data_IF_774423259642
#
_entry.id   IF_774423259642
#
_cell.length_a   1.000
_cell.length_b   1.000
_cell.length_c   1.000
_cell.angle_alpha   90.00
_cell.angle_beta   90.00
_cell.angle_gamma   90.00
#
_symmetry.space_group_name_H-M   'P 1'
#
loop_
_entity.id
_entity.type
_entity.pdbx_description
1 polymer ?
#
# COMPACT_ATOMS: atom_id res chain seq x y z
N UNK A 1 -5.57 2.04 24.34
CA UNK A 1 -4.60 1.86 23.84
C UNK A 1 -4.28 3.11 23.50
N UNK A 2 -2.58 3.62 23.83
CA UNK A 2 -1.80 5.03 23.31
C UNK A 2 -2.08 5.57 21.68
N UNK A 3 -3.14 6.23 21.07
CA UNK A 3 -3.26 6.48 19.71
C UNK A 3 -1.90 6.99 19.68
N UNK A 4 -0.54 6.87 19.05
CA UNK A 4 0.55 7.38 19.01
C UNK A 4 0.05 8.11 17.21
N UNK A 5 0.27 9.15 17.63
CA UNK A 5 -0.27 10.16 16.26
C UNK A 5 0.85 9.89 15.36
N UNK A 6 0.87 8.98 14.13
CA UNK A 6 1.61 8.76 12.87
C UNK A 6 2.49 9.67 12.70
N UNK A 7 3.80 9.93 12.39
CA UNK A 7 5.15 10.51 12.20
C UNK A 7 5.33 10.26 10.84
N UNK A 8 5.91 11.42 9.95
CA UNK A 8 6.12 11.02 8.52
C UNK A 8 7.85 11.85 8.90
N UNK A 9 8.53 11.04 7.84
CA UNK A 9 9.61 11.97 7.53
C UNK A 9 9.70 12.00 6.22
N UNK A 10 10.43 13.04 5.64
CA UNK A 10 10.51 13.19 4.37
C UNK A 10 11.59 12.72 3.57
N UNK A 11 11.67 11.77 2.70
CA UNK A 11 13.02 11.12 2.47
C UNK A 11 13.74 12.08 1.48
N UNK A 12 13.40 13.11 0.80
CA UNK A 12 14.39 14.13 0.61
C UNK A 12 14.65 15.57 1.26
N UNK A 13 14.39 16.09 2.31
CA UNK A 13 14.42 17.18 3.20
C UNK A 13 14.38 16.69 4.29
N UNK A 14 13.85 15.03 4.99
CA UNK A 14 13.91 14.94 6.83
C UNK A 14 13.37 15.79 7.12
N UNK A 15 12.44 16.65 6.62
CA UNK A 15 11.25 17.27 8.34
C UNK A 15 10.45 16.48 7.97
N UNK A 16 9.89 17.06 9.22
CA UNK A 16 9.00 15.70 10.08
C UNK A 16 7.49 16.34 10.08
N UNK A 17 6.80 15.40 9.80
CA UNK A 17 4.73 15.70 9.45
C UNK A 17 4.32 15.02 10.85
N UNK A 18 3.07 15.28 10.81
CA UNK A 18 2.02 15.07 11.55
C UNK A 18 1.43 14.39 10.59
N UNK A 19 1.18 12.91 10.43
CA UNK A 19 -0.03 12.57 9.52
C UNK A 19 -1.78 13.25 9.17
N UNK A 20 -2.20 13.72 10.39
CA UNK A 20 -3.56 14.68 10.31
C UNK A 20 -2.74 15.72 9.52
N UNK A 21 -1.81 16.36 9.73
CA UNK A 21 -1.53 17.36 8.45
C UNK A 21 -0.86 17.18 6.92
N UNK A 22 -0.35 16.19 7.10
CA UNK A 22 0.17 15.75 5.60
C UNK A 22 0.19 14.69 5.11
N UNK A 23 -0.70 14.30 4.11
CA UNK A 23 -1.28 12.94 3.87
C UNK A 23 -0.48 11.79 2.95
N UNK A 24 0.04 12.61 1.84
CA UNK A 24 0.87 12.30 0.70
C UNK A 24 2.21 12.50 0.64
N UNK A 25 2.59 13.38 0.09
CA UNK A 25 3.96 14.34 0.03
C UNK A 25 4.11 15.38 0.68
N UNK A 26 5.27 15.64 0.92
CA UNK A 26 6.10 16.61 1.92
C UNK A 26 6.11 18.16 0.92
N UNK A 27 4.84 18.91 1.81
CA UNK A 27 4.32 19.82 0.80
C UNK A 27 6.06 21.19 0.48
N UNK A 28 7.07 20.83 1.16
CA UNK A 28 7.82 21.91 0.71
C UNK A 28 8.65 20.93 -0.82
N UNK A 29 8.86 19.74 -0.61
CA UNK A 29 9.66 19.10 -1.69
C UNK A 29 8.89 19.03 -3.18
N UNK A 30 7.41 18.59 -3.34
CA UNK A 30 7.01 18.60 -3.67
C UNK A 30 6.56 19.49 -4.63
N UNK A 31 6.73 20.88 -4.68
CA UNK A 31 6.42 21.80 -5.61
C UNK A 31 7.75 21.88 -6.50
N UNK A 32 8.55 21.68 -6.17
CA UNK A 32 9.97 21.48 -6.89
C UNK A 32 9.59 19.41 -8.01
N UNK A 33 9.07 18.97 -8.42
CA UNK A 33 8.54 18.00 -8.63
C UNK A 33 8.09 17.82 -10.70
N UNK A 34 9.41 17.27 -10.92
CA UNK A 34 9.41 17.06 -12.41
C UNK A 34 8.78 16.07 -13.25
N UNK A 35 7.69 16.07 -13.95
CA UNK A 35 6.96 14.56 -14.53
C UNK A 35 8.24 13.80 -15.18
N UNK A 36 9.02 14.10 -15.48
CA UNK A 36 10.13 13.18 -16.51
C UNK A 36 10.85 12.74 -15.09
N UNK A 37 10.86 12.57 -13.67
CA UNK A 37 11.96 12.90 -12.82
C UNK A 37 11.20 11.65 -11.35
N UNK A 38 11.80 10.96 -10.76
CA UNK A 38 11.20 10.45 -9.35
C UNK A 38 10.12 11.45 -9.04
N UNK A 39 9.06 11.46 -8.17
CA UNK A 39 8.48 12.32 -7.33
C UNK A 39 9.72 12.39 -6.10
N UNK A 40 10.02 13.99 -5.47
CA UNK A 40 10.21 14.34 -4.47
C UNK A 40 9.08 14.21 -3.38
N UNK A 41 10.06 14.18 -2.33
CA UNK A 41 8.81 14.66 -0.71
C UNK A 41 8.16 13.09 -0.86
N UNK A 42 8.32 12.04 -1.14
CA UNK A 42 7.67 10.51 -0.61
C UNK A 42 8.31 10.37 1.03
N UNK A 43 7.00 10.52 1.77
CA UNK A 43 7.11 9.90 2.90
C UNK A 43 7.01 8.95 3.37
N UNK A 44 7.84 8.61 4.60
CA UNK A 44 8.35 7.28 5.48
C UNK A 44 7.13 7.28 6.60
N UNK A 45 7.09 6.44 7.40
CA UNK A 45 6.56 6.47 8.63
C UNK A 45 7.76 6.20 9.71
N UNK A 46 7.79 7.47 10.72
CA UNK A 46 8.88 7.44 11.50
C UNK A 46 7.61 6.37 12.79
N UNK A 47 8.91 5.04 13.14
CA UNK A 47 8.43 4.30 14.09
C UNK A 47 9.21 4.32 15.63
N UNK A 48 8.83 4.49 16.81
CA UNK A 48 9.51 4.74 17.92
C UNK A 48 10.30 3.36 18.46
N UNK A 49 11.08 3.04 17.11
CA UNK A 49 11.96 1.51 17.76
C UNK A 49 12.63 1.54 19.21
N UNK A 50 13.32 2.83 19.67
CA UNK A 50 13.78 2.96 20.86
C UNK A 50 13.19 3.10 22.07
N UNK A 51 12.10 3.35 21.37
CA UNK A 51 10.78 3.04 23.04
C UNK A 51 10.22 1.80 23.41
N UNK A 52 10.06 0.84 21.99
CA UNK A 52 9.52 -0.41 21.77
C UNK A 52 10.69 -1.17 22.25
N UNK A 53 12.12 -0.80 21.84
CA UNK A 53 13.21 -1.63 22.56
C UNK A 53 12.95 -1.53 24.22
N UNK A 54 12.93 -0.55 24.86
CA UNK A 54 13.21 -0.20 26.36
C UNK A 54 11.80 -0.19 27.02
N UNK A 55 10.95 -0.70 26.28
CA UNK A 55 9.83 -1.24 27.03
C UNK A 55 9.90 -2.45 26.89
N UNK A 56 10.75 -3.06 26.36
CA UNK A 56 10.78 -4.80 26.44
C UNK A 56 10.15 -5.73 25.08
N UNK A 57 9.43 -4.31 24.19
CA UNK A 57 8.58 -5.14 23.53
C UNK A 57 9.61 -6.31 22.28
N UNK A 58 9.31 -7.62 22.47
CA UNK A 58 9.71 -8.90 21.95
C UNK A 58 9.10 -9.12 20.56
N UNK A 59 9.96 -9.33 19.28
CA UNK A 59 9.03 -10.06 18.26
C UNK A 59 7.98 -10.77 18.13
N UNK A 60 8.10 -11.42 19.17
CA UNK A 60 7.06 -12.75 19.33
C UNK A 60 5.66 -12.20 19.99
N UNK A 61 5.65 -10.54 20.79
CA UNK A 61 4.59 -9.66 21.39
C UNK A 61 4.17 -8.97 20.22
N UNK A 62 5.14 -8.39 19.62
CA UNK A 62 4.44 -8.23 18.30
C UNK A 62 3.72 -9.09 16.80
N UNK A 63 4.10 -10.16 16.94
CA UNK A 63 3.92 -11.08 16.13
C UNK A 63 2.37 -11.51 16.39
N UNK A 64 2.09 -11.68 18.47
CA UNK A 64 1.04 -12.04 18.92
C UNK A 64 0.05 -10.82 18.41
N UNK A 65 0.10 -9.45 18.59
CA UNK A 65 -0.57 -8.37 18.11
C UNK A 65 -0.58 -8.16 16.71
N UNK A 66 -0.11 -9.14 16.28
CA UNK A 66 -0.29 -8.49 14.24
C UNK A 66 0.35 -7.92 13.82
N UNK A 67 1.74 -7.15 14.28
CA UNK A 67 2.26 -6.01 14.38
C UNK A 67 1.65 -4.80 14.37
N UNK A 68 0.38 -4.54 14.97
CA UNK A 68 0.11 -3.45 15.28
C UNK A 68 0.63 -2.56 15.30
N UNK A 69 1.55 -2.27 16.73
CA UNK A 69 2.61 -1.21 16.72
C UNK A 69 3.77 -1.48 15.51
N UNK A 70 3.82 -1.58 14.72
CA UNK A 70 4.56 -1.71 13.42
C UNK A 70 3.58 -0.82 11.86
N UNK A 71 2.28 -0.63 12.47
CA UNK A 71 1.62 -0.62 11.19
C UNK A 71 0.82 0.69 11.77
N UNK A 72 0.74 1.57 11.03
CA UNK A 72 0.13 3.18 11.05
C UNK A 72 -1.23 3.16 10.65
N UNK A 73 -1.80 2.09 11.76
CA UNK A 73 -3.39 2.04 11.63
C UNK A 73 -3.67 1.80 13.40
N UNK A 74 -4.94 2.72 13.73
CA UNK A 74 -5.21 2.32 15.17
C UNK A 74 -5.76 1.01 15.97
N UNK A 75 -6.82 0.53 14.96
CA UNK A 75 -7.62 -0.21 15.12
C UNK A 75 -7.42 -1.60 13.83
N UNK A 76 -7.22 -2.87 14.28
CA UNK A 76 -6.50 -4.09 13.32
C UNK A 76 -8.06 -4.30 12.72
N UNK A 77 -9.18 -4.04 13.00
CA UNK A 77 -10.93 -4.20 12.88
C UNK A 77 -11.10 -3.28 11.55
N UNK A 78 -9.83 -2.53 11.16
CA UNK A 78 -10.51 -2.16 9.90
C UNK A 78 -9.44 -2.63 8.77
N UNK A 79 -8.76 -3.75 9.06
CA UNK A 79 -8.57 -4.14 7.97
C UNK A 79 -9.21 -4.75 7.17
N UNK A 80 -9.10 -5.19 5.86
CA UNK A 80 -10.16 -6.26 4.94
C UNK A 80 -10.49 -7.54 5.68
N UNK A 81 -11.79 -7.90 5.94
CA UNK A 81 -11.74 -9.48 6.06
C UNK A 81 -11.00 -10.25 5.46
N UNK A 82 -9.81 -10.09 4.64
CA UNK A 82 -9.33 -11.30 3.83
C UNK A 82 -8.06 -11.90 4.62
N UNK A 83 -7.86 -12.84 4.65
CA UNK A 83 -6.58 -13.19 4.84
C UNK A 83 -5.19 -12.74 3.84
N UNK A 84 -4.90 -11.81 4.58
CA UNK A 84 -3.74 -11.31 3.56
C UNK A 84 -2.05 -11.12 4.34
N UNK A 85 -1.30 -11.46 3.23
CA UNK A 85 0.16 -11.83 3.86
C UNK A 85 -0.28 -13.45 4.61
N UNK A 86 0.78 -13.55 6.10
CA UNK A 86 1.36 -15.20 6.14
C UNK A 86 1.22 -16.26 4.81
N UNK A 87 1.77 -15.84 3.63
CA UNK A 87 1.60 -16.43 2.42
C UNK A 87 3.16 -17.71 2.75
N UNK A 88 2.98 -18.94 2.04
CA UNK A 88 4.19 -19.88 1.77
C UNK A 88 4.94 -19.03 1.71
N UNK A 89 6.37 -19.54 2.66
CA UNK A 89 7.73 -19.69 2.29
C UNK A 89 8.28 -20.55 2.31
N UNK A 90 8.50 -21.15 0.77
CA UNK A 90 8.85 -22.12 -0.16
C UNK A 90 10.53 -22.11 0.07
N UNK A 91 11.50 -23.61 1.08
CA UNK A 91 12.81 -23.64 0.21
C UNK A 91 13.11 -24.63 -0.37
N UNK A 92 13.30 -24.28 -1.48
CA UNK A 92 13.63 -24.65 -2.80
C UNK A 92 15.40 -25.42 -2.53
N UNK A 93 15.26 -26.80 -2.73
CA UNK A 93 16.21 -27.43 -2.00
C UNK A 93 16.91 -28.33 -3.87
N UNK A 94 17.03 -27.71 -4.50
CA UNK A 94 17.14 -27.90 -6.02
C UNK A 94 16.64 -27.50 -7.17
N UNK A 95 17.41 -27.15 -8.30
CA UNK A 95 16.92 -26.42 -9.64
C UNK A 95 17.28 -27.66 -10.73
N UNK A 96 16.69 -27.85 -11.52
CA UNK A 96 16.58 -28.76 -12.72
C UNK A 96 17.59 -30.27 -11.61
N UNK A 97 16.93 -30.57 -10.84
CA UNK A 97 17.64 -31.99 -9.98
C UNK A 97 18.88 -31.87 -9.28
N UNK A 98 19.79 -30.58 -9.63
CA UNK A 98 20.93 -30.14 -9.12
C UNK A 98 20.87 -29.78 -7.52
N UNK A 99 21.81 -30.15 -6.58
CA UNK A 99 21.36 -29.29 -5.13
C UNK A 99 22.12 -28.07 -5.63
N UNK A 100 22.06 -27.01 -4.83
CA UNK A 100 22.34 -25.48 -5.13
C UNK A 100 22.94 -25.43 -3.51
N UNK A 101 24.35 -24.59 -3.85
CA UNK A 101 25.22 -24.90 -2.51
C UNK A 101 24.84 -23.64 -1.88
N UNK A 102 23.84 -23.01 -1.50
CA UNK A 102 23.27 -22.31 -1.12
C UNK A 102 22.09 -21.88 -0.60
N UNK A 103 21.09 -21.38 0.71
CA UNK A 103 19.58 -21.83 1.10
C UNK A 103 18.71 -20.79 0.16
N UNK A 104 18.04 -21.26 -0.61
CA UNK A 104 17.19 -20.45 -1.71
C UNK A 104 15.35 -20.82 -0.98
N UNK A 105 14.71 -19.16 -0.63
CA UNK A 105 13.74 -19.47 -0.12
C UNK A 105 12.79 -18.72 -1.08
N UNK A 106 11.38 -18.88 -1.59
CA UNK A 106 10.35 -18.30 -1.97
C UNK A 106 9.68 -17.97 -1.86
N UNK A 107 9.24 -16.58 -0.97
CA UNK A 107 7.94 -15.93 -0.60
C UNK A 107 6.69 -16.02 -1.52
N UNK A 108 5.84 -16.75 -1.26
CA UNK A 108 4.84 -17.20 -2.54
C UNK A 108 3.78 -15.32 -2.09
N UNK A 109 3.48 -14.53 -2.54
CA UNK A 109 2.81 -13.25 -2.38
C UNK A 109 1.90 -13.42 -3.47
N UNK A 110 1.71 -14.53 -4.61
CA UNK A 110 0.85 -14.99 -5.40
C UNK A 110 -0.47 -15.37 -4.60
N UNK A 111 -0.45 -15.76 -3.85
CA UNK A 111 -1.25 -16.43 -2.81
C UNK A 111 -2.67 -15.48 -1.66
N UNK A 112 -1.99 -14.25 -2.18
CA UNK A 112 -2.99 -13.41 -1.65
C UNK A 112 -4.44 -13.07 -2.46
N UNK A 113 -5.43 -12.95 -1.51
CA UNK A 113 -6.99 -13.28 -2.24
C UNK A 113 -6.80 -12.23 -3.66
N UNK A 114 -6.49 -11.05 -4.22
CA UNK A 114 -5.86 -11.64 -5.89
C UNK A 114 -5.05 -11.07 -6.28
N UNK A 115 -3.96 -12.51 -6.21
CA UNK A 115 -3.49 -13.19 -6.88
C UNK A 115 -1.64 -12.11 -6.56
N UNK A 116 -1.89 -11.51 -5.80
CA UNK A 116 -0.47 -10.42 -5.72
C UNK A 116 -0.21 -9.40 -4.26
N UNK A 117 1.18 -9.16 -4.51
CA UNK A 117 1.97 -8.57 -3.14
C UNK A 117 0.99 -7.37 -3.15
N UNK A 118 0.49 -6.95 -3.59
CA UNK A 118 -0.37 -5.62 -3.78
C UNK A 118 -1.32 -5.42 -3.01
N UNK A 119 -1.85 -6.75 -2.50
CA UNK A 119 -2.83 -7.04 -1.61
C UNK A 119 -2.49 -6.13 0.12
N UNK A 120 -1.05 -6.43 -0.14
CA UNK A 120 -0.68 -6.26 1.51
C UNK A 120 -0.43 -4.24 1.86
N UNK A 121 -0.20 -3.49 -0.10
CA UNK A 121 -0.75 -2.15 0.67
C UNK A 121 -2.26 -1.72 0.77
N UNK A 122 -3.29 -2.61 -0.04
CA UNK A 122 -3.83 -2.11 -0.36
C UNK A 122 -4.88 -2.50 0.64
N UNK A 123 -4.57 -3.08 1.19
CA UNK A 123 -5.27 -3.77 2.34
C UNK A 123 -4.65 -2.64 3.64
N UNK A 124 -3.58 -2.08 3.85
CA UNK A 124 -3.65 -0.84 4.53
C UNK A 124 -4.11 0.78 4.40
N UNK A 125 -4.08 0.70 3.25
CA UNK A 125 -4.91 2.26 2.29
C UNK A 125 -6.23 2.03 3.05
N UNK A 126 -7.08 1.05 2.55
CA UNK A 126 -8.20 0.36 2.45
C UNK A 126 -9.02 1.05 4.07
N UNK A 127 -7.93 0.19 5.07
CA UNK A 127 -8.06 0.64 6.71
C UNK A 127 -7.79 1.64 6.86
N UNK A 128 -6.89 2.32 6.54
CA UNK A 128 -6.58 3.95 6.89
C UNK A 128 -7.56 4.82 6.16
N UNK A 129 -7.76 4.66 5.26
CA UNK A 129 -9.34 5.11 4.30
C UNK A 129 -10.66 4.71 5.45
N UNK A 130 -10.51 4.21 5.91
CA UNK A 130 -11.81 3.27 6.96
C UNK A 130 -11.76 4.07 7.71
N UNK A 131 -10.44 4.48 8.40
CA UNK A 131 -10.30 5.12 9.80
C UNK A 131 -10.74 6.30 9.90
N UNK A 132 -10.60 6.71 8.80
CA UNK A 132 -10.64 8.41 8.43
C UNK A 132 -11.81 8.53 8.28
N UNK A 133 -13.00 7.70 7.76
CA UNK A 133 -14.54 7.80 7.25
C UNK A 133 -14.07 8.07 5.65
N UNK A 134 -13.43 7.74 5.35
CA UNK A 134 -12.93 7.86 3.43
C UNK A 134 -13.47 6.53 3.23
N UNK A 135 -15.19 6.66 2.48
CA UNK A 135 -15.36 5.38 1.37
C UNK A 135 -14.93 5.19 -0.47
N UNK A 136 -13.84 6.32 -0.54
CA UNK A 136 -14.00 6.23 -1.67
C UNK A 136 -12.06 6.03 -2.03
N UNK A 137 -11.83 5.55 -2.88
CA UNK A 137 -10.25 5.02 -2.92
C UNK A 137 -10.21 4.95 -4.52
N UNK A 138 -8.75 5.84 -4.86
CA UNK A 138 -8.95 5.95 -5.92
C UNK A 138 -7.01 5.61 -6.50
N UNK A 139 -6.83 4.90 -7.83
CA UNK A 139 -5.76 4.59 -8.39
C UNK A 139 -5.34 5.04 -9.47
N UNK A 140 -4.31 5.31 -10.05
CA UNK A 140 -3.74 4.98 -12.02
C UNK A 140 -3.28 3.37 -12.04
N UNK A 141 -3.74 2.44 -12.26
CA UNK A 141 -3.43 1.30 -13.11
C UNK A 141 -4.24 0.69 -13.60
N UNK A 142 -3.13 -0.09 -14.76
CA UNK A 142 -3.82 -1.13 -15.52
C UNK A 142 -3.48 -2.82 -15.30
N UNK A 143 -2.96 -2.51 -13.59
CA UNK A 143 -2.63 -3.97 -13.55
C UNK A 143 -2.77 -4.47 -11.83
N UNK A 144 -1.73 -4.93 -11.29
CA UNK A 144 -2.07 -5.89 -9.89
C UNK A 144 -2.61 -4.81 -8.86
N UNK A 145 -2.06 -3.38 -9.23
CA UNK A 145 -2.19 -2.32 -8.17
C UNK A 145 -3.95 -2.09 -7.96
N UNK A 146 -4.33 -1.67 -9.24
CA UNK A 146 -5.92 -1.83 -9.68
C UNK A 146 -6.20 -3.05 -9.32
N UNK A 147 -6.18 -4.15 -9.69
CA UNK A 147 -6.81 -5.73 -9.51
C UNK A 147 -7.06 -5.62 -7.89
N UNK A 148 -5.95 -5.38 -7.02
CA UNK A 148 -5.47 -5.57 -5.91
C UNK A 148 -6.67 -4.36 -5.16
N UNK A 149 -6.30 -3.14 -5.50
CA UNK A 149 -7.49 -2.11 -4.72
C UNK A 149 -9.00 -2.17 -5.02
N UNK A 150 -9.59 -2.61 -6.31
CA UNK A 150 -10.71 -3.30 -6.60
C UNK A 150 -10.97 -4.49 -5.45
N UNK A 151 -10.73 -5.68 -5.13
CA UNK A 151 -10.81 -6.74 -4.36
C UNK A 151 -10.74 -6.02 -3.13
N UNK A 152 -9.97 -5.68 -2.62
CA UNK A 152 -9.91 -4.94 -1.13
C UNK A 152 -11.30 -4.34 -1.21
N UNK A 153 -11.42 -3.29 -1.17
CA UNK A 153 -12.46 -2.30 -1.26
C UNK A 153 -13.11 -3.10 -1.57
N UNK A 154 -13.62 -3.81 -2.45
CA UNK A 154 -15.06 -4.70 -2.50
C UNK A 154 -15.32 -5.50 -1.23
N UNK A 155 -14.45 -5.93 -0.57
CA UNK A 155 -14.53 -6.65 0.73
C UNK A 155 -14.44 -6.11 2.01
N UNK A 156 -14.66 -4.50 1.80
CA UNK A 156 -14.68 -3.47 2.56
C UNK A 156 -16.19 -3.18 2.39
N UNK A 157 -16.74 -3.13 1.49
CA UNK A 157 -17.87 -1.96 1.01
C UNK A 157 -17.43 -0.65 0.47
N UNK A 158 -15.90 -0.53 0.22
CA UNK A 158 -15.27 0.92 -0.14
C UNK A 158 -15.67 0.87 -1.43
N UNK A 159 -16.00 2.31 -2.50
CA UNK A 159 -15.87 2.36 -3.68
C UNK A 159 -13.89 2.44 -4.24
N UNK A 160 -13.94 1.61 -5.09
CA UNK A 160 -12.81 1.79 -6.15
C UNK A 160 -12.95 2.44 -7.45
N UNK A 161 -12.10 3.75 -7.47
CA UNK A 161 -12.10 4.33 -8.64
C UNK A 161 -10.45 3.77 -9.05
N UNK A 162 -10.60 3.28 -10.66
CA UNK A 162 -9.66 3.17 -11.40
C UNK A 162 -9.08 3.42 -12.43
N UNK A 163 -8.08 4.42 -12.48
CA UNK A 163 -8.24 5.73 -13.71
C UNK A 163 -7.20 4.65 -14.34
N UNK A 164 -7.25 4.45 -16.27
CA UNK A 164 -6.52 3.96 -16.91
C UNK A 164 -6.81 4.50 -18.28
N UNK A 165 -5.34 4.46 -19.28
CA UNK A 165 -5.58 4.90 -20.31
C UNK A 165 -6.61 4.38 -21.40
N UNK A 166 -7.02 4.96 -21.87
CA UNK A 166 -8.42 4.41 -23.18
C UNK A 166 -8.20 3.06 -23.77
N UNK A 167 -6.51 3.36 -24.41
CA UNK A 167 -5.76 1.95 -24.96
C UNK A 167 -5.56 0.47 -24.13
N UNK A 168 -5.41 0.57 -22.86
CA UNK A 168 -5.29 -0.53 -21.93
C UNK A 168 -6.03 -1.46 -22.22
N UNK A 169 -5.07 -2.63 -22.49
CA UNK A 169 -6.19 -3.79 -23.06
C UNK A 169 -7.10 -4.68 -22.17
N UNK A 170 -8.27 -4.82 -22.43
CA UNK A 170 -9.33 -5.38 -21.51
C UNK A 170 -8.87 -6.84 -20.71
N UNK A 171 -8.35 -7.34 -21.28
CA UNK A 171 -7.90 -8.62 -20.93
C UNK A 171 -6.85 -8.06 -19.35
N UNK A 172 -6.05 -7.06 -19.07
CA UNK A 172 -5.49 -6.40 -18.33
C UNK A 172 -6.75 -5.73 -16.69
N UNK A 173 -8.03 -5.61 -17.83
CA UNK A 173 -8.65 -4.71 -16.92
C UNK A 173 -9.94 -5.55 -16.34
N UNK A 174 -10.26 -7.19 -16.89
CA UNK A 174 -11.20 -8.45 -16.35
C UNK A 174 -11.26 -7.62 -15.09
N UNK A 175 -10.20 -8.25 -14.32
CA UNK A 175 -10.20 -9.13 -12.91
C UNK A 175 -10.45 -7.44 -11.99
N UNK A 176 -10.50 -6.04 -12.49
CA UNK A 176 -10.83 -4.76 -12.03
C UNK A 176 -12.03 -4.71 -12.26
N UNK A 177 -12.87 -4.64 -12.99
CA UNK A 177 -14.20 -5.09 -13.61
C UNK A 177 -14.87 -6.12 -12.80
N UNK A 178 -14.34 -7.55 -12.44
CA UNK A 178 -14.80 -8.48 -11.78
C UNK A 178 -15.26 -8.10 -10.04
N UNK A 179 -14.08 -7.22 -9.72
CA UNK A 179 -14.53 -6.92 -8.10
C UNK A 179 -15.37 -5.33 -7.98
N UNK A 180 -16.17 -5.02 -9.19
CA UNK A 180 -16.99 -4.40 -9.38
C UNK A 180 -16.16 -2.48 -8.96
N UNK A 181 -15.39 -2.65 -9.49
CA UNK A 181 -14.47 -1.30 -9.68
C UNK A 181 -14.69 -0.29 -10.72
N UNK A 182 -15.43 1.34 -10.72
CA UNK A 182 -15.68 1.78 -11.76
C UNK A 182 -14.26 1.99 -12.23
N UNK A 183 -13.72 1.86 -13.51
CA UNK A 183 -13.18 2.23 -14.59
C UNK A 183 -13.69 3.53 -14.89
N UNK A 184 -12.67 4.34 -14.90
CA UNK A 184 -12.43 6.19 -15.27
C UNK A 184 -11.05 5.86 -16.94
N UNK A 185 -11.58 5.80 -17.93
CA UNK A 185 -10.67 5.54 -19.02
C UNK A 185 -10.26 7.06 -19.59
N UNK A 186 -9.07 7.56 -19.73
CA UNK A 186 -8.23 8.57 -19.95
C UNK A 186 -7.87 8.69 -21.44
N UNK A 187 -7.91 9.94 -22.09
CA UNK A 187 -7.93 9.79 -23.55
C UNK A 187 -6.19 10.51 -23.74
N UNK A 188 -5.39 9.56 -23.10
CA UNK A 188 -3.49 9.84 -22.66
C UNK A 188 -3.13 8.48 -22.07
N UNK A 189 -1.90 9.29 -21.36
CA UNK A 189 -0.65 8.50 -21.35
C UNK A 189 -1.28 7.86 -19.93
N UNK A 190 -0.37 6.92 -19.20
CA UNK A 190 0.23 6.84 -17.38
C UNK A 190 -0.54 7.59 -16.83
N UNK A 191 0.81 8.61 -17.32
CA UNK A 191 0.83 9.80 -16.42
C UNK A 191 -0.07 10.87 -16.26
N UNK A 192 -1.11 11.02 -17.25
CA UNK A 192 -2.18 11.16 -17.24
C UNK A 192 -3.60 10.95 -16.35
N UNK A 193 -3.54 9.64 -16.74
CA UNK A 193 -4.35 8.90 -15.12
C UNK A 193 -3.69 9.07 -14.15
N UNK A 194 -2.49 8.92 -13.54
CA UNK A 194 -2.03 9.27 -12.42
C UNK A 194 -2.33 11.13 -11.99
N UNK A 195 -1.86 11.74 -12.64
CA UNK A 195 -2.21 13.16 -12.28
C UNK A 195 -3.40 13.13 -12.19
N UNK A 196 -4.74 12.61 -13.32
CA UNK A 196 -6.09 12.60 -12.92
C UNK A 196 -6.67 12.23 -11.39
N UNK A 197 -5.94 11.50 -10.86
CA UNK A 197 -6.13 10.46 -9.51
C UNK A 197 -5.27 11.24 -8.85
N UNK A 198 -4.43 11.97 -8.96
CA UNK A 198 -4.30 13.02 -8.16
C UNK A 198 -4.69 13.93 -7.57
N UNK A 199 -5.76 14.79 -8.95
CA UNK A 199 -6.21 15.48 -8.52
C UNK A 199 -7.62 15.05 -8.04
N UNK A 200 -8.39 14.27 -8.04
CA UNK A 200 -9.64 13.61 -7.66
C UNK A 200 -9.31 13.56 -5.89
N UNK A 201 -8.19 13.49 -5.57
CA UNK A 201 -7.72 13.96 -4.22
C UNK A 201 -7.84 15.44 -3.86
N UNK A 202 -7.87 16.03 -4.16
CA UNK A 202 -7.67 17.69 -4.10
C UNK A 202 -9.51 17.80 -4.25
N UNK A 203 -9.80 17.35 -5.23
CA UNK A 203 -11.34 17.89 -5.75
C UNK A 203 -12.32 17.23 -5.15
N UNK A 204 -12.61 16.03 -4.93
CA UNK A 204 -13.02 15.34 -4.50
C UNK A 204 -13.15 14.67 -3.53
N UNK A 205 -11.51 14.75 -2.45
CA UNK A 205 -11.29 14.17 -1.29
C UNK A 205 -11.06 13.14 -1.01
N UNK A 206 -11.49 11.98 -2.07
CA UNK A 206 -10.62 10.61 -2.30
C UNK A 206 -9.65 10.56 -2.28
N UNK A 207 -9.50 8.97 -1.33
CA UNK A 207 -8.14 8.44 -0.78
C UNK A 207 -6.97 7.86 -2.45
N UNK A 208 -5.58 8.44 -2.09
CA UNK A 208 -5.22 7.87 -3.27
C UNK A 208 -4.09 6.83 -2.26
N UNK A 209 -4.28 5.48 -3.82
CA UNK A 209 -3.11 4.31 -3.39
C UNK A 209 -2.11 4.36 -4.22
N UNK A 210 -1.69 5.12 -4.25
CA UNK A 210 -0.51 5.23 -5.69
C UNK A 210 0.69 5.03 -5.09
N UNK A 211 1.81 4.25 -5.39
CA UNK A 211 3.08 4.07 -4.87
C UNK A 211 3.91 5.30 -5.04
N UNK A 212 4.51 5.73 -4.67
CA UNK A 212 5.38 6.54 -4.65
C UNK A 212 5.02 8.56 -4.30
N UNK A 213 3.28 8.00 -3.85
CA UNK A 213 2.34 9.26 -4.04
C UNK A 213 2.09 8.45 -2.33
N UNK A 214 1.61 7.73 -1.96
CA UNK A 214 0.20 7.83 -0.57
C UNK A 214 1.88 6.85 0.30
N UNK A 215 2.42 6.84 1.60
CA UNK A 215 3.25 6.68 2.25
C UNK A 215 2.63 4.82 3.17
N UNK A 216 1.37 4.97 2.54
CA UNK A 216 0.71 3.63 3.84
C UNK A 216 1.17 2.25 2.51
N UNK A 217 1.21 2.59 1.18
CA UNK A 217 1.65 1.98 0.03
C UNK A 217 3.12 1.38 0.75
N UNK A 218 4.13 1.67 1.68
CA UNK A 218 5.62 1.26 1.71
C UNK A 218 4.85 0.40 2.99
N UNK A 219 4.53 1.14 3.72
CA UNK A 219 3.80 0.30 5.13
C UNK A 219 3.39 -1.13 5.10
N UNK A 220 2.38 -1.49 3.70
CA UNK A 220 2.11 -2.27 4.02
C UNK A 220 2.83 -3.44 3.23
N UNK A 221 3.20 -3.04 2.17
CA UNK A 221 4.32 -3.89 1.23
C UNK A 221 5.36 -4.18 2.39
N UNK A 222 6.10 -3.18 3.24
CA UNK A 222 6.90 -4.08 4.80
C UNK A 222 6.74 -5.15 5.56
N UNK A 223 5.13 -5.10 5.35
CA UNK A 223 4.87 -6.60 6.14
C UNK A 223 4.95 -7.92 5.98
N UNK A 224 5.81 -7.97 4.32
CA UNK A 224 6.38 -9.02 4.29
C UNK A 224 7.48 -9.47 4.93
N UNK A 225 8.34 -8.36 5.22
CA UNK A 225 9.67 -8.60 5.97
C UNK A 225 8.98 -8.68 7.40
N UNK A 226 8.12 -8.93 7.94
CA UNK A 226 7.81 -9.38 9.41
C UNK A 226 7.57 -10.81 9.30
N UNK A 227 7.47 -11.30 8.14
CA UNK A 227 6.86 -12.78 8.14
C UNK A 227 8.39 -13.53 7.67
N UNK A 228 9.21 -12.91 7.41
CA UNK A 228 10.35 -13.61 6.95
C UNK A 228 11.61 -13.62 7.95
N UNK A 229 11.06 -13.10 8.86
CA UNK A 229 11.83 -12.90 10.28
C UNK A 229 10.69 -13.52 11.35
#
# INVERSE_FOLDING_TARGET
MMHQEITYSCTTCGQVFSAADVRYLCPVCAGNNDPLQPPLGVLKVIYPYAELKSQGVSFKQLKEREFLDLLPIANIENLPPLKIGNTPLYRVRSIRNETIPFELYLKDDSQNPTYSFKDRASALVSAFAKEHEIDTIVTASTGNAGSSLAGICASQGQKAYVIVPESAPIAKLTQIIMYGATLIPVKGTYDDAFDLSVSATREMGWYNRNTAYNPMTIEGKKSVSFELF
#
